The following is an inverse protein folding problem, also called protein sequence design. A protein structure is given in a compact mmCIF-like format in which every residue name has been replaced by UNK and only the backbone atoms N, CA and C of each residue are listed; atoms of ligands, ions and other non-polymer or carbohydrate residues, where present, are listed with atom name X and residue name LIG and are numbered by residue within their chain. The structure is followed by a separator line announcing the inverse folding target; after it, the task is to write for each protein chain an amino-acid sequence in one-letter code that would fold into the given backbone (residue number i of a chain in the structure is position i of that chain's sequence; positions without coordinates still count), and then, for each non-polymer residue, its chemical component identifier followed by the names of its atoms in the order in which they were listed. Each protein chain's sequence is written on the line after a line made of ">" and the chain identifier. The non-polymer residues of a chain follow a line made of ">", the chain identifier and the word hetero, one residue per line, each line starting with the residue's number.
data_IF_977050729433
#
_entry.id   IF_977050729433
#
_cell.length_a   1.000
_cell.length_b   1.000
_cell.length_c   1.000
_cell.angle_alpha   90.00
_cell.angle_beta   90.00
_cell.angle_gamma   90.00
#
_symmetry.space_group_name_H-M   'P 1'
#
loop_
_entity.id
_entity.type
_entity.pdbx_description
1 polymer ?
#
# COMPACT_ATOMS: atom_id res chain seq x y z
N UNK A 1 -11.48 12.19 -5.32
CA UNK A 1 -10.79 11.14 -6.19
C UNK A 1 -10.82 9.74 -6.15
N UNK A 2 -10.22 8.66 -6.74
CA UNK A 2 -10.16 7.55 -6.36
C UNK A 2 -8.22 7.36 -6.39
N UNK A 3 -7.96 6.98 -5.25
CA UNK A 3 -6.56 6.87 -4.70
C UNK A 3 -5.54 5.44 -5.09
N UNK A 4 -4.83 5.40 -5.74
CA UNK A 4 -4.41 3.70 -5.17
C UNK A 4 -3.20 3.59 -4.67
N UNK A 5 -3.35 3.21 -3.52
CA UNK A 5 -1.66 3.42 -3.01
C UNK A 5 -1.17 1.95 -3.20
N UNK A 6 -0.12 1.74 -2.98
CA UNK A 6 0.87 0.73 -3.03
C UNK A 6 0.89 0.59 -1.52
N UNK A 7 1.67 -0.58 -0.89
CA UNK A 7 1.82 -0.84 0.78
C UNK A 7 3.26 -1.00 0.46
N UNK A 8 4.12 -1.95 0.56
CA UNK A 8 5.61 -2.35 1.17
C UNK A 8 6.46 -1.91 -0.24
N UNK A 9 7.10 -0.72 0.84
CA UNK A 9 8.23 0.38 0.35
C UNK A 9 7.05 1.74 0.31
N UNK A 10 5.85 2.12 0.63
CA UNK A 10 5.38 3.04 0.33
C UNK A 10 5.01 3.59 2.07
N UNK A 11 3.53 2.44 2.29
CA UNK A 11 3.21 2.77 4.01
C UNK A 11 4.19 2.06 5.00
N UNK A 12 4.89 0.94 4.55
CA UNK A 12 5.62 0.06 5.54
C UNK A 12 6.75 -0.11 4.82
N UNK A 13 7.70 -0.92 5.72
CA UNK A 13 8.94 -1.06 4.82
C UNK A 13 9.01 -2.40 3.92
N UNK A 14 9.89 -2.18 3.57
CA UNK A 14 10.45 -3.60 2.33
C UNK A 14 10.90 -4.74 3.51
N UNK A 15 10.60 -5.79 2.85
CA UNK A 15 10.92 -6.67 3.78
C UNK A 15 11.67 -8.31 2.88
N UNK A 16 11.56 -7.96 1.39
CA UNK A 16 11.80 -8.95 0.60
C UNK A 16 11.15 -10.44 1.00
N UNK A 17 9.47 -10.09 1.10
CA UNK A 17 8.81 -11.29 1.23
C UNK A 17 8.43 -11.96 2.46
N UNK A 18 8.77 -11.10 3.23
CA UNK A 18 8.62 -11.14 5.17
C UNK A 18 7.38 -10.68 5.35
N UNK A 19 6.43 -10.37 4.71
CA UNK A 19 5.33 -9.39 4.86
C UNK A 19 5.17 -9.28 6.56
N UNK A 20 4.73 -10.33 7.47
CA UNK A 20 4.73 -10.26 8.40
C UNK A 20 5.66 -9.84 9.61
N UNK A 21 6.71 -9.53 9.12
CA UNK A 21 8.00 -8.53 9.50
C UNK A 21 7.73 -6.93 9.31
N UNK A 22 6.85 -6.43 8.53
CA UNK A 22 6.81 -5.22 7.92
C UNK A 22 6.77 -4.15 8.84
N UNK A 23 7.66 -3.03 9.44
CA UNK A 23 7.05 -2.30 9.98
C UNK A 23 6.39 -1.37 9.61
N UNK A 24 5.04 -0.45 10.10
CA UNK A 24 4.45 0.95 9.45
C UNK A 24 5.42 2.14 9.68
N UNK A 25 5.19 2.52 8.36
CA UNK A 25 5.88 4.08 8.06
C UNK A 25 4.46 5.22 8.85
N UNK A 26 4.18 5.69 10.24
CA UNK A 26 2.73 6.03 10.87
C UNK A 26 2.68 7.43 9.71
N UNK A 27 3.97 8.26 9.53
CA UNK A 27 3.45 9.75 9.19
C UNK A 27 3.31 9.38 7.49
N UNK A 28 3.09 8.59 6.71
CA UNK A 28 2.91 8.29 5.96
C UNK A 28 1.37 7.73 5.42
N UNK A 29 1.30 6.99 6.55
CA UNK A 29 -0.38 6.22 6.80
C UNK A 29 -0.98 7.52 7.61
N UNK A 30 -0.44 8.68 8.09
CA UNK A 30 -1.62 9.65 8.18
C UNK A 30 -1.72 10.45 7.19
N UNK A 31 -1.06 10.58 6.27
CA UNK A 31 -1.07 11.32 5.43
C UNK A 31 -2.39 10.75 4.21
N UNK A 32 -2.35 9.53 4.12
CA UNK A 32 -3.33 9.03 3.32
C UNK A 32 -4.43 9.26 4.42
N UNK A 33 -4.29 8.72 5.40
CA UNK A 33 -5.75 9.04 6.51
C UNK A 33 -6.54 9.96 5.69
N UNK A 34 -5.45 11.43 5.70
CA UNK A 34 -6.36 12.73 5.73
C UNK A 34 -7.31 12.82 4.36
N UNK A 35 -6.19 11.95 3.42
CA UNK A 35 -7.08 12.15 1.75
C UNK A 35 -8.61 11.38 2.16
N UNK A 36 -8.12 10.02 2.95
CA UNK A 36 -9.42 9.63 2.80
C UNK A 36 -10.22 9.98 3.68
N UNK A 37 -9.84 11.25 4.84
CA UNK A 37 -10.82 11.88 5.82
C UNK A 37 -11.63 13.19 4.87
N UNK A 38 -10.86 13.21 3.86
CA UNK A 38 -11.39 14.74 2.77
C UNK A 38 -12.23 13.96 1.93
N UNK A 39 -12.67 13.11 1.60
CA UNK A 39 -13.41 12.40 0.99
C UNK A 39 -12.83 11.64 -0.43
N UNK A 40 -11.47 11.56 -0.30
CA UNK A 40 -11.17 10.55 -1.43
C UNK A 40 -11.56 9.04 -1.32
N UNK A 41 -11.50 8.92 -2.29
CA UNK A 41 -11.80 7.13 -2.51
C UNK A 41 -10.24 6.08 -2.24
N UNK A 42 -10.08 5.61 -1.15
CA UNK A 42 -8.57 5.08 -1.05
C UNK A 42 -8.79 3.38 -1.50
N UNK A 43 -7.85 3.01 -2.10
CA UNK A 43 -7.36 1.49 -2.45
C UNK A 43 -5.93 1.41 -2.26
N UNK A 44 -6.09 0.62 -1.33
CA UNK A 44 -4.77 -0.23 -1.35
C UNK A 44 -4.81 -1.25 -2.34
N UNK A 45 -3.44 -1.34 -3.11
CA UNK A 45 -3.13 -2.37 -4.02
C UNK A 45 -1.60 -2.57 -4.02
N UNK A 46 -1.41 -4.40 -3.65
CA UNK A 46 -0.58 -4.97 -3.79
C UNK A 46 -0.41 -5.54 -4.40
N UNK A 47 1.15 -6.45 -4.89
CA UNK A 47 1.84 -7.39 -5.57
C UNK A 47 2.02 -8.56 -4.76
N UNK A 48 1.74 -8.51 -3.43
CA UNK A 48 1.72 -9.60 -2.54
C UNK A 48 1.42 -10.88 -2.78
N UNK A 49 1.84 -12.05 -3.09
CA UNK A 49 1.49 -13.11 -3.48
C UNK A 49 1.81 -13.33 -5.15
N UNK A 50 1.79 -12.29 -5.76
CA UNK A 50 1.46 -12.52 -7.20
C UNK A 50 2.69 -12.99 -7.56
N UNK A 51 3.97 -13.09 -7.16
CA UNK A 51 4.85 -14.27 -8.10
C UNK A 51 4.75 -15.13 -7.65
N UNK A 52 4.18 -15.86 -6.41
CA UNK A 52 4.20 -17.20 -5.66
C UNK A 52 2.85 -17.57 -5.43
N UNK A 53 1.35 -16.98 -5.76
CA UNK A 53 0.94 -17.23 -5.52
C UNK A 53 0.18 -17.47 -4.40
N UNK A 54 1.37 -17.62 -3.17
CA UNK A 54 0.73 -17.93 -1.64
C UNK A 54 -0.45 -16.38 -1.64
N UNK A 55 -1.79 -16.90 -0.68
CA UNK A 55 -2.78 -15.77 -0.36
C UNK A 55 -2.25 -15.07 0.89
N UNK A 56 -2.04 -13.71 0.19
CA UNK A 56 -1.63 -12.76 1.98
C UNK A 56 -2.51 -11.97 2.14
N UNK A 57 -4.47 -12.36 1.89
CA UNK A 57 -5.41 -10.90 2.06
C UNK A 57 -5.45 -11.04 3.69
N UNK A 58 -5.40 -12.52 4.01
CA UNK A 58 -6.06 -12.34 5.63
C UNK A 58 -4.56 -11.42 6.47
N UNK A 59 -3.28 -11.60 6.75
CA UNK A 59 -2.21 -10.95 7.12
C UNK A 59 -2.55 -9.29 6.62
N UNK A 60 -2.98 -9.44 5.76
CA UNK A 60 -2.05 -7.40 5.03
C UNK A 60 -3.88 -7.03 5.66
N UNK A 61 -5.05 -7.47 5.41
CA UNK A 61 -6.14 -6.85 5.84
C UNK A 61 -5.63 -6.81 7.94
N UNK A 62 -4.84 -7.22 8.49
CA UNK A 62 -4.71 -7.54 9.44
C UNK A 62 -3.70 -6.23 10.10
N UNK A 63 -2.69 -5.83 8.93
CA UNK A 63 -1.93 -4.84 9.09
C UNK A 63 -2.20 -3.72 8.86
N UNK A 64 -2.92 -3.78 7.85
CA UNK A 64 -4.06 -2.04 7.28
C UNK A 64 -4.36 -1.97 8.66
N UNK A 65 -5.26 -2.89 9.36
CA UNK A 65 -6.31 -2.31 10.70
C UNK A 65 -5.44 -2.34 11.60
N UNK A 66 -4.79 -2.59 11.77
CA UNK A 66 -3.83 -2.44 13.20
C UNK A 66 -2.71 -1.36 12.98
N UNK A 67 -2.20 -0.64 11.93
CA UNK A 67 -1.57 0.44 11.26
C UNK A 67 -2.56 1.30 11.69
N UNK A 68 -3.75 1.10 11.68
CA UNK A 68 -4.97 2.48 11.36
C UNK A 68 -4.88 3.00 9.49
N UNK A 69 -4.57 1.90 9.15
CA UNK A 69 -4.57 2.72 7.69
C UNK A 69 -5.99 2.89 7.27
N UNK A 70 -6.76 3.78 6.99
CA UNK A 70 -8.26 3.73 6.73
C UNK A 70 -8.16 3.80 4.98
N UNK A 71 -8.83 2.82 4.99
CA UNK A 71 -9.27 2.76 3.61
C UNK A 71 -10.55 2.03 3.00
N UNK A 72 -11.31 1.89 1.74
CA UNK A 72 -11.93 1.46 0.89
C UNK A 72 -11.83 0.09 0.90
N UNK A 73 -10.82 -0.02 0.01
CA UNK A 73 -10.81 -1.14 -0.54
C UNK A 73 -9.23 -2.34 -0.68
N UNK A 74 -8.97 -3.52 -0.61
CA UNK A 74 -7.92 -4.38 -0.62
C UNK A 74 -7.99 -5.04 -1.95
N UNK A 75 -6.67 -4.48 -2.63
CA UNK A 75 -6.47 -5.38 -3.94
C UNK A 75 -4.93 -6.07 -3.89
N UNK A 76 -5.25 -7.56 -3.87
CA UNK A 76 -3.86 -7.78 -4.48
C UNK A 76 -3.68 -8.70 -5.29
N UNK A 77 -3.97 -7.63 -6.52
CA UNK A 77 -3.99 -8.09 -7.73
C UNK A 77 -2.73 -7.50 -9.00
N UNK A 78 -2.09 -6.73 -8.32
CA UNK A 78 -0.99 -5.94 -8.89
C UNK A 78 0.26 -7.00 -9.06
N UNK A 79 0.46 -6.58 -10.30
CA UNK A 79 1.36 -7.48 -11.30
C UNK A 79 3.05 -7.21 -10.44
N UNK A 80 3.61 -8.28 -10.63
CA UNK A 80 5.51 -8.20 -10.32
C UNK A 80 5.60 -7.11 -11.22
N UNK A 81 6.64 -6.31 -11.35
CA UNK A 81 7.55 -5.72 -12.33
C UNK A 81 8.77 -4.72 -12.03
N UNK A 82 9.57 -4.68 -13.13
CA UNK A 82 10.81 -3.77 -12.62
C UNK A 82 10.18 -2.84 -12.83
N UNK A 83 9.76 -2.09 -13.43
CA UNK A 83 9.27 -0.50 -14.24
C UNK A 83 8.01 -0.13 -13.97
N UNK A 84 6.98 0.70 -13.94
CA UNK A 84 5.83 0.80 -14.22
C UNK A 84 5.87 2.16 -14.65
N UNK A 85 5.48 1.97 -16.00
CA UNK A 85 5.28 3.82 -16.57
C UNK A 85 3.15 4.06 -17.03
N UNK A 86 3.20 4.93 -16.54
CA UNK A 86 2.09 5.61 -16.21
C UNK A 86 1.53 7.00 -16.02
N UNK A 87 0.58 7.68 -16.61
CA UNK A 87 0.62 9.39 -16.77
C UNK A 87 -0.07 9.65 -15.37
N UNK A 88 -0.37 8.56 -14.42
CA UNK A 88 -0.77 9.29 -13.18
C UNK A 88 -0.40 8.69 -11.86
N UNK A 89 0.55 7.99 -12.26
CA UNK A 89 1.55 7.40 -10.86
C UNK A 89 2.78 8.84 -10.83
N UNK A 90 3.13 8.27 -9.29
CA UNK A 90 3.82 9.14 -9.02
C UNK A 90 4.88 8.14 -8.11
N UNK A 91 6.06 8.30 -7.67
CA UNK A 91 7.23 7.16 -6.88
C UNK A 91 6.69 7.94 -5.45
N UNK A 92 6.26 6.75 -4.72
CA UNK A 92 6.22 7.04 -3.23
C UNK A 92 7.48 7.84 -2.22
N UNK A 93 8.40 7.66 -2.78
CA UNK A 93 9.52 8.35 -1.94
C UNK A 93 9.52 10.29 -2.55
N UNK A 94 9.01 10.11 -3.80
CA UNK A 94 8.37 11.46 -4.09
C UNK A 94 7.13 12.13 -3.68
N UNK A 95 6.53 11.32 -3.18
CA UNK A 95 5.10 11.71 -2.95
C UNK A 95 5.09 12.59 -1.63
N UNK A 96 5.57 11.52 -0.37
CA UNK A 96 5.93 12.13 0.92
C UNK A 96 6.72 12.96 1.29
N UNK A 97 8.22 12.35 0.54
CA UNK A 97 9.31 13.79 0.59
C UNK A 97 9.43 13.59 2.17
N UNK A 98 9.53 12.21 2.76
CA UNK A 98 10.13 12.20 4.30
C UNK A 98 11.16 11.63 3.90
#
# INVERSE_FOLDING_TARGET
>A
MIIYVDIDGTICTITDGQYSDAVPLPSRIEKINKLYDEGNKIVYWTARGSQTGIDWREITKKQLNEWGAKHHELSLNKPHYDLYVDDKTINSYDYFKD
#
